data_IF_211745815862
#
_entry.id   IF_211745815862
#
_cell.length_a   1.000
_cell.length_b   1.000
_cell.length_c   1.000
_cell.angle_alpha   90.00
_cell.angle_beta   90.00
_cell.angle_gamma   90.00
#
_symmetry.space_group_name_H-M   'P 1'
#
loop_
_entity.id
_entity.type
_entity.pdbx_description
1 polymer ?
#
# COMPACT_ATOMS: atom_id res chain seq x y z
N UNK A 1 8.76 -7.63 7.80
CA UNK A 1 7.63 -6.35 8.05
C UNK A 1 6.64 -6.98 8.56
N UNK A 2 6.71 -7.79 10.19
CA UNK A 2 5.66 -8.03 10.70
C UNK A 2 4.53 -8.26 10.45
N UNK A 3 4.19 -8.99 9.28
CA UNK A 3 3.02 -9.06 8.55
C UNK A 3 2.67 -10.16 7.34
N UNK A 4 1.77 -10.78 6.79
CA UNK A 4 1.85 -11.98 6.27
C UNK A 4 2.04 -11.82 4.81
N UNK A 5 2.75 -12.66 3.83
CA UNK A 5 2.69 -12.46 2.29
C UNK A 5 1.78 -13.51 2.12
N UNK A 6 1.25 -13.20 0.74
CA UNK A 6 0.46 -14.37 -0.18
C UNK A 6 0.45 -13.64 -1.31
N UNK A 7 0.86 -14.96 -1.92
CA UNK A 7 0.98 -15.04 -3.32
C UNK A 7 0.08 -15.78 -4.36
N UNK A 8 -0.53 -15.20 -5.49
CA UNK A 8 -1.61 -15.75 -6.03
C UNK A 8 -0.75 -15.83 -7.60
N UNK A 9 -0.06 -17.08 -8.46
CA UNK A 9 0.87 -16.73 -9.81
C UNK A 9 0.09 -17.76 -10.68
N UNK A 10 -0.38 -17.37 -11.82
CA UNK A 10 -1.07 -17.67 -13.15
C UNK A 10 -0.16 -17.90 -14.41
N UNK A 11 -0.07 -18.77 -14.85
CA UNK A 11 0.47 -18.76 -16.17
C UNK A 11 2.35 -19.16 -16.01
N UNK A 12 2.86 -18.66 -17.29
CA UNK A 12 3.87 -18.76 -17.38
C UNK A 12 5.04 -20.03 -16.83
N UNK A 13 6.38 -20.43 -17.44
CA UNK A 13 7.31 -21.37 -17.17
C UNK A 13 7.09 -21.57 -15.85
N UNK A 14 6.52 -22.68 -15.00
CA UNK A 14 7.28 -23.26 -14.07
C UNK A 14 8.25 -22.86 -13.06
N UNK A 15 9.20 -23.32 -13.85
CA UNK A 15 10.54 -23.22 -13.20
C UNK A 15 10.92 -21.85 -12.97
N UNK A 16 10.74 -20.81 -14.54
CA UNK A 16 11.06 -19.23 -13.87
C UNK A 16 10.21 -18.82 -12.98
N UNK A 17 8.92 -19.38 -13.26
CA UNK A 17 7.67 -18.40 -11.85
C UNK A 17 8.48 -19.24 -10.59
N UNK A 18 9.12 -20.22 -9.94
CA UNK A 18 9.74 -20.76 -8.91
C UNK A 18 10.59 -19.96 -8.43
N UNK A 19 11.90 -19.85 -9.47
CA UNK A 19 12.74 -18.64 -8.86
C UNK A 19 12.61 -17.48 -9.15
N UNK A 20 11.48 -16.85 -9.63
CA UNK A 20 11.15 -15.48 -9.45
C UNK A 20 10.24 -15.73 -8.14
N UNK A 21 9.50 -16.66 -7.86
CA UNK A 21 8.94 -16.35 -6.32
C UNK A 21 9.90 -16.31 -5.31
N UNK A 22 11.02 -17.73 -5.49
CA UNK A 22 12.50 -17.17 -4.54
C UNK A 22 12.51 -16.42 -4.45
N UNK A 23 13.07 -15.09 -5.25
CA UNK A 23 13.87 -14.16 -5.52
C UNK A 23 13.02 -12.96 -4.94
N UNK A 24 11.59 -13.11 -5.03
CA UNK A 24 10.17 -12.35 -4.28
C UNK A 24 10.54 -12.46 -2.89
N UNK A 25 10.42 -13.51 -2.56
CA UNK A 25 10.36 -13.44 -0.91
C UNK A 25 11.91 -13.31 -0.41
N UNK A 26 12.83 -13.65 -1.24
CA UNK A 26 14.26 -12.81 -0.79
C UNK A 26 14.36 -11.67 -0.61
N UNK A 27 13.66 -10.49 -1.86
CA UNK A 27 13.34 -9.22 -1.90
C UNK A 27 12.66 -8.95 -0.78
N UNK A 28 11.39 -9.33 -0.14
CA UNK A 28 10.37 -9.29 0.82
C UNK A 28 11.10 -9.21 2.52
N UNK A 29 12.19 -10.40 2.63
CA UNK A 29 13.18 -10.80 3.57
C UNK A 29 14.69 -9.48 3.57
N UNK A 30 14.99 -9.33 2.57
CA UNK A 30 15.65 -8.02 2.37
C UNK A 30 15.44 -6.65 2.92
N UNK A 31 14.00 -6.49 2.23
CA UNK A 31 13.23 -5.21 2.82
C UNK A 31 12.82 -4.67 3.98
N UNK A 32 12.81 -6.01 4.88
CA UNK A 32 12.73 -5.92 6.09
C UNK A 32 13.86 -5.72 7.02
N UNK A 33 15.14 -6.40 6.40
CA UNK A 33 16.76 -6.35 6.82
C UNK A 33 16.80 -4.77 7.05
N UNK A 34 16.98 -4.01 5.60
CA UNK A 34 17.05 -2.55 5.36
C UNK A 34 15.99 -1.29 5.98
N UNK A 35 14.62 -1.97 6.00
CA UNK A 35 13.73 -1.09 6.55
C UNK A 35 13.11 -1.00 7.37
N UNK A 36 13.63 -2.08 8.06
CA UNK A 36 12.94 -2.15 9.95
C UNK A 36 13.14 -1.20 10.65
N UNK A 37 11.95 -0.25 11.10
CA UNK A 37 12.53 1.37 12.55
C UNK A 37 12.81 0.36 13.80
N UNK A 38 12.11 -1.22 14.01
CA UNK A 38 12.44 -2.22 15.18
C UNK A 38 14.00 -3.06 15.31
N UNK A 39 14.30 -3.07 14.09
CA UNK A 39 15.94 -3.52 14.25
C UNK A 39 16.68 -2.31 14.53
N UNK A 40 17.54 -2.62 15.57
CA UNK A 40 18.98 -1.76 15.89
C UNK A 40 20.26 -1.38 14.51
N UNK A 41 19.98 -2.62 14.43
CA UNK A 41 20.88 -3.13 13.06
C UNK A 41 20.54 -2.49 11.89
N UNK A 42 19.28 -2.47 11.56
CA UNK A 42 19.11 -1.94 10.26
C UNK A 42 19.47 -0.48 9.67
N UNK A 43 19.81 -0.27 8.39
CA UNK A 43 20.07 0.62 7.72
C UNK A 43 19.54 1.92 8.05
N UNK A 44 17.97 1.81 7.75
CA UNK A 44 16.80 2.97 8.33
C UNK A 44 17.03 3.20 10.22
N UNK A 45 17.46 2.28 10.92
CA UNK A 45 18.00 2.68 11.96
C UNK A 45 18.70 3.43 12.06
N UNK A 46 20.41 2.60 11.39
CA UNK A 46 21.56 3.61 11.53
C UNK A 46 21.45 4.92 10.68
N UNK A 47 20.61 4.77 9.67
CA UNK A 47 20.65 6.04 9.06
C UNK A 47 20.06 7.28 10.11
N UNK A 48 18.84 6.92 10.53
CA UNK A 48 18.17 7.77 11.35
C UNK A 48 18.80 8.36 12.54
N UNK A 49 19.82 7.58 13.49
CA UNK A 49 20.94 7.73 13.82
C UNK A 49 22.52 8.76 13.60
N UNK A 50 22.15 8.79 12.47
CA UNK A 50 23.57 9.78 11.80
C UNK A 50 24.29 8.67 11.77
N UNK A 51 24.56 7.25 12.02
CA UNK A 51 25.35 6.21 11.94
C UNK A 51 25.92 5.87 10.77
N UNK A 52 25.11 6.17 9.38
CA UNK A 52 25.20 6.01 7.99
C UNK A 52 24.71 7.75 6.99
N UNK A 53 25.49 7.33 6.00
CA UNK A 53 24.79 8.41 5.30
C UNK A 53 23.98 7.62 4.05
N UNK A 54 23.00 8.04 3.05
CA UNK A 54 22.36 7.44 2.39
C UNK A 54 23.41 6.54 0.99
N UNK A 55 24.22 7.28 1.25
CA UNK A 55 25.37 6.53 0.22
C UNK A 55 26.11 5.15 0.51
N UNK A 56 25.64 5.22 1.61
CA UNK A 56 25.88 4.55 2.25
C UNK A 56 25.68 2.83 2.65
N UNK A 57 23.98 3.02 2.92
CA UNK A 57 23.22 2.30 2.52
C UNK A 57 22.80 1.38 1.35
N UNK A 58 22.02 0.32 1.19
CA UNK A 58 21.71 -0.50 0.05
C UNK A 58 20.63 1.03 -0.60
N UNK A 59 20.87 0.78 -1.86
CA UNK A 59 20.20 1.62 -3.03
C UNK A 59 19.04 2.02 -3.24
N UNK A 60 17.89 0.59 -2.86
CA UNK A 60 16.77 0.68 -2.17
C UNK A 60 16.62 2.03 -1.47
N UNK A 61 16.97 2.53 -0.29
CA UNK A 61 16.91 3.61 0.52
C UNK A 61 16.79 4.67 -0.16
N UNK A 62 17.88 4.82 -1.06
CA UNK A 62 17.70 6.12 -1.42
C UNK A 62 16.19 6.24 -2.86
N UNK A 63 15.58 5.25 -3.00
CA UNK A 63 14.90 5.08 -4.02
C UNK A 63 13.62 5.05 -3.25
N UNK A 64 13.25 4.60 -1.90
CA UNK A 64 12.18 4.68 -1.32
C UNK A 64 12.07 5.81 -0.29
N UNK A 65 13.48 6.73 -0.31
CA UNK A 65 13.28 8.47 0.62
C UNK A 65 12.89 9.26 -0.45
N UNK A 66 13.15 9.15 -2.19
CA UNK A 66 12.82 9.68 -2.99
C UNK A 66 11.40 9.50 -3.05
N UNK A 67 10.46 8.52 -3.46
CA UNK A 67 9.17 8.02 -3.15
C UNK A 67 8.21 8.81 -2.70
N UNK A 68 9.16 8.53 -0.78
CA UNK A 68 8.52 9.12 0.08
C UNK A 68 8.74 10.96 -0.25
N UNK A 69 9.79 11.80 -0.61
CA UNK A 69 9.23 13.01 -0.59
C UNK A 69 8.76 12.93 -1.62
N UNK A 70 8.27 12.23 -2.54
CA UNK A 70 6.84 12.84 -3.71
C UNK A 70 5.74 12.35 -3.41
N UNK A 71 5.79 11.89 -2.26
CA UNK A 71 4.26 10.86 -1.80
C UNK A 71 3.89 12.61 -0.83
N UNK A 72 5.03 13.13 0.06
CA UNK A 72 4.66 13.90 0.76
C UNK A 72 4.53 15.59 -0.31
N UNK A 73 4.86 15.35 -1.32
CA UNK A 73 5.05 16.88 -1.88
C UNK A 73 3.48 16.71 -2.44
N UNK A 74 3.06 15.73 -3.11
CA UNK A 74 1.73 15.48 -3.75
C UNK A 74 0.67 15.55 -2.86
N UNK A 75 0.73 15.00 -1.63
CA UNK A 75 -0.08 14.82 -0.55
C UNK A 75 -0.06 16.55 0.53
N UNK A 76 0.89 17.50 -0.31
CA UNK A 76 1.12 18.32 0.65
C UNK A 76 1.04 18.01 2.61
N UNK A 77 2.24 17.40 2.65
CA UNK A 77 2.44 17.28 3.26
C UNK A 77 1.90 16.07 4.76
N UNK A 78 0.60 15.43 3.89
CA UNK A 78 -0.38 14.58 4.49
C UNK A 78 0.17 13.37 4.88
N UNK A 79 1.26 12.72 4.21
CA UNK A 79 2.26 12.02 4.06
C UNK A 79 4.14 12.33 4.35
N UNK A 80 4.36 11.27 4.78
CA UNK A 80 6.12 11.50 5.25
C UNK A 80 6.33 10.33 5.83
N UNK A 81 8.13 10.43 5.51
CA UNK A 81 9.00 9.31 6.04
C UNK A 81 9.35 9.69 7.02
N UNK A 82 8.83 10.93 8.12
CA UNK A 82 8.67 10.81 9.62
C UNK A 82 8.11 10.58 10.14
N UNK A 83 8.15 9.74 10.96
CA UNK A 83 7.50 9.55 12.17
C UNK A 83 7.89 10.48 13.57
N UNK A 84 7.16 10.89 14.25
CA UNK A 84 7.43 11.28 15.81
C UNK A 84 9.09 11.74 15.33
N UNK A 85 9.45 12.74 14.46
CA UNK A 85 10.63 13.29 14.69
C UNK A 85 11.45 12.46 14.38
N UNK A 86 11.04 11.67 13.69
CA UNK A 86 12.77 10.07 13.38
C UNK A 86 12.40 9.98 11.67
N UNK A 87 13.01 9.21 11.27
CA UNK A 87 12.91 8.48 10.00
C UNK A 87 12.26 7.44 10.13
N UNK A 88 11.04 6.90 9.53
CA UNK A 88 10.65 6.17 9.55
C UNK A 88 9.45 5.95 8.07
N UNK A 89 9.92 5.57 7.42
CA UNK A 89 9.61 5.21 5.38
C UNK A 89 8.56 3.70 5.46
N UNK A 90 8.27 3.15 6.95
CA UNK A 90 7.73 1.95 6.96
C UNK A 90 6.01 2.08 6.17
N UNK A 91 5.74 3.47 6.17
CA UNK A 91 4.36 3.73 5.33
C UNK A 91 4.31 3.61 4.10
N UNK A 92 5.72 3.75 3.09
CA UNK A 92 5.67 3.27 1.81
C UNK A 92 6.13 1.84 1.67
N UNK A 93 7.37 1.43 2.38
CA UNK A 93 8.42 0.33 2.16
C UNK A 93 7.40 -1.10 1.36
N UNK A 94 5.92 -1.05 2.64
CA UNK A 94 5.46 -2.41 2.34
C UNK A 94 4.53 -1.99 0.86
N UNK A 95 3.73 -1.09 0.94
CA UNK A 95 3.16 -1.09 -0.79
C UNK A 95 4.93 -0.85 -1.70
N UNK A 96 5.58 -0.62 -1.67
CA UNK A 96 6.95 -0.55 -2.34
C UNK A 96 7.20 -2.19 -2.38
N UNK A 97 7.68 -2.80 -1.89
CA UNK A 97 8.12 -4.20 -1.85
C UNK A 97 7.09 -5.39 -2.64
N UNK A 98 5.44 -4.92 -2.27
CA UNK A 98 4.82 -5.84 -2.83
C UNK A 98 4.86 -5.60 -4.31
N UNK A 99 4.70 -4.44 -4.58
CA UNK A 99 4.73 -3.56 -6.05
C UNK A 99 5.72 -4.88 -6.56
N UNK A 100 7.24 -4.90 -6.21
CA UNK A 100 8.59 -4.97 -7.22
C UNK A 100 8.06 -6.44 -6.72
N UNK A 101 8.00 -7.51 -5.61
CA UNK A 101 7.93 -8.51 -5.85
C UNK A 101 6.04 -8.87 -6.85
N UNK A 102 5.83 -8.09 -6.95
CA UNK A 102 4.23 -8.71 -8.17
C UNK A 102 5.07 -8.48 -9.73
N UNK A 103 5.85 -7.15 -10.24
CA UNK A 103 6.25 -6.89 -10.81
C UNK A 103 7.66 -7.92 -11.70
N UNK A 104 8.40 -8.43 -10.37
CA UNK A 104 9.30 -9.78 -10.87
C UNK A 104 8.73 -10.94 -10.85
N UNK A 105 7.19 -11.27 -10.82
CA UNK A 105 6.37 -12.53 -11.11
C UNK A 105 6.03 -12.90 -12.16
N UNK A 106 5.58 -11.37 -12.71
CA UNK A 106 5.23 -11.21 -14.15
C UNK A 106 5.94 -10.82 -14.98
N UNK A 107 7.35 -10.25 -14.56
CA UNK A 107 8.37 -10.36 -15.62
C UNK A 107 8.83 -11.67 -16.15
N UNK A 108 8.80 -12.49 -15.42
CA UNK A 108 8.85 -14.21 -15.36
C UNK A 108 7.77 -14.52 -15.89
N UNK A 109 6.96 -14.45 -16.87
CA UNK A 109 6.50 -14.54 -17.85
C UNK A 109 5.06 -15.30 -17.20
N UNK A 110 4.77 -14.98 -16.16
CA UNK A 110 3.28 -15.38 -15.77
C UNK A 110 2.24 -14.29 -16.00
N UNK A 111 0.74 -14.29 -16.25
CA UNK A 111 -0.01 -14.45 -17.07
C UNK A 111 -0.70 -13.33 -16.03
N UNK A 112 -1.45 -13.98 -14.87
CA UNK A 112 -1.97 -13.48 -14.04
C UNK A 112 -1.55 -13.37 -12.13
N UNK A 113 -0.73 -12.41 -11.90
CA UNK A 113 -0.21 -11.67 -10.63
C UNK A 113 -1.39 -11.67 -9.36
N UNK A 114 -1.22 -11.72 -8.37
CA UNK A 114 -2.02 -11.63 -7.48
C UNK A 114 -1.10 -11.51 -6.26
N UNK A 115 -0.35 -10.46 -5.62
CA UNK A 115 0.35 -10.55 -4.68
C UNK A 115 0.05 -9.39 -3.47
N UNK A 116 -0.63 -10.12 -2.07
CA UNK A 116 -1.03 -9.41 -0.59
C UNK A 116 0.03 -9.27 0.19
N UNK A 117 -0.30 -7.91 0.80
CA UNK A 117 0.89 -7.85 1.91
C UNK A 117 0.13 -7.52 3.03
N UNK A 118 -0.45 -8.15 3.88
CA UNK A 118 -1.09 -7.32 4.91
C UNK A 118 -2.51 -6.78 4.92
N UNK A 119 -3.03 -7.54 3.35
CA UNK A 119 -4.55 -6.97 3.46
C UNK A 119 -4.60 -5.48 1.90
N UNK A 120 -3.32 -5.41 1.55
CA UNK A 120 -3.03 -4.37 0.85
C UNK A 120 -2.37 -4.92 -0.11
N UNK A 121 -2.60 -4.82 -2.00
CA UNK A 121 -3.22 -6.35 -2.66
C UNK A 121 -2.72 -5.23 -4.09
N UNK A 122 -1.28 -5.62 -4.54
CA UNK A 122 -1.14 -5.45 -6.15
C UNK A 122 -1.93 -6.77 -6.89
N UNK A 123 -2.19 -6.27 -7.72
CA UNK A 123 -3.05 -7.20 -9.14
C UNK A 123 -2.07 -6.76 -10.52
N UNK A 124 -1.57 -8.14 -11.14
CA UNK A 124 -1.39 -8.07 -12.81
C UNK A 124 -1.75 -8.94 -13.46
N UNK A 125 -1.93 -8.59 -14.53
CA UNK A 125 -2.58 -9.25 -15.20
C UNK A 125 -4.19 -9.68 -15.54
N UNK A 126 -4.62 -11.16 -15.63
CA UNK A 126 -5.92 -11.72 -15.06
C UNK A 126 -5.47 -13.43 -14.79
N UNK A 127 -6.57 -13.70 -13.94
CA UNK A 127 -6.39 -15.14 -12.88
C UNK A 127 -6.94 -16.44 -14.19
N UNK A 128 -7.13 -15.90 -15.43
CA UNK A 128 -8.12 -16.54 -16.75
C UNK A 128 -8.57 -15.82 -17.55
N UNK A 129 -8.89 -16.52 -18.92
CA UNK A 129 -9.82 -15.87 -19.34
C UNK A 129 -10.90 -15.46 -18.88
N UNK A 130 -11.35 -14.21 -19.63
CA UNK A 130 -12.78 -13.90 -19.02
C UNK A 130 -12.89 -13.73 -17.34
N UNK A 131 -12.03 -13.84 -16.55
CA UNK A 131 -12.08 -13.93 -15.45
C UNK A 131 -11.39 -12.68 -14.41
N UNK A 132 -12.49 -11.50 -14.18
CA UNK A 132 -11.21 -10.47 -13.76
C UNK A 132 -10.20 -11.00 -12.18
N UNK A 133 -9.55 -10.62 -11.98
CA UNK A 133 -9.24 -10.24 -10.47
C UNK A 133 -10.18 -9.87 -9.03
N UNK A 134 -10.59 -10.09 -8.68
CA UNK A 134 -12.05 -9.23 -7.01
C UNK A 134 -10.85 -9.54 -5.87
N UNK A 135 -11.17 -8.16 -5.61
CA UNK A 135 -10.54 -7.94 -3.84
C UNK A 135 -11.66 -7.71 -3.21
N UNK A 136 -12.05 -8.67 -2.02
CA UNK A 136 -13.03 -7.93 -1.05
C UNK A 136 -12.36 -6.86 0.08
N UNK A 137 -12.67 -5.86 -0.02
CA UNK A 137 -13.04 -4.73 1.51
C UNK A 137 -13.60 -5.17 2.68
N UNK A 138 -12.75 -5.45 3.42
CA UNK A 138 -12.94 -6.09 4.44
C UNK A 138 -14.34 -4.76 5.74
N UNK A 139 -15.71 -5.04 6.15
CA UNK A 139 -16.23 -4.12 6.69
C UNK A 139 -15.78 -3.66 8.38
N UNK A 140 -15.36 -2.87 8.69
CA UNK A 140 -14.42 -2.03 9.59
C UNK A 140 -15.71 -2.39 10.93
N UNK A 141 -16.78 -2.06 10.58
CA UNK A 141 -17.99 -1.99 11.70
C UNK A 141 -18.57 -3.44 11.55
N UNK A 142 -18.66 -4.30 10.90
CA UNK A 142 -18.80 -5.43 10.84
C UNK A 142 -17.79 -6.44 10.23
N UNK A 143 -17.23 -7.25 11.66
CA UNK A 143 -16.48 -8.16 11.43
C UNK A 143 -16.83 -9.67 10.61
N UNK A 144 -16.18 -10.00 9.59
CA UNK A 144 -16.60 -11.10 8.45
C UNK A 144 -17.50 -10.70 7.54
N UNK A 145 -18.15 -9.64 7.63
CA UNK A 145 -18.99 -8.72 6.47
C UNK A 145 -17.55 -8.37 5.20
N UNK A 146 -18.28 -7.66 4.14
CA UNK A 146 -17.67 -6.92 3.17
C UNK A 146 -18.33 -5.63 3.22
N UNK A 147 -17.13 -4.64 2.74
CA UNK A 147 -17.91 -3.25 2.74
C UNK A 147 -18.04 -3.24 0.78
N UNK A 148 -17.40 -3.61 0.18
CA UNK A 148 -16.94 -3.77 -1.28
C UNK A 148 -16.14 -4.88 -1.63
N UNK A 149 -16.49 -5.44 -3.17
CA UNK A 149 -15.69 -6.07 -3.67
C UNK A 149 -15.49 -5.18 -5.01
N UNK A 150 -13.86 -4.91 -4.94
CA UNK A 150 -13.38 -4.17 -6.30
C UNK A 150 -13.09 -5.26 -7.14
N UNK A 151 -13.52 -5.09 -8.54
CA UNK A 151 -13.19 -5.70 -9.74
C UNK A 151 -11.60 -4.94 -10.62
N UNK A 152 -10.93 -5.94 -11.13
CA UNK A 152 -10.09 -5.80 -11.92
C UNK A 152 -10.23 -5.43 -13.57
N UNK A 153 -11.67 -5.86 -13.88
CA UNK A 153 -12.41 -6.08 -15.01
C UNK A 153 -11.69 -4.80 -16.03
N UNK A 154 -11.60 -5.21 -17.00
CA UNK A 154 -11.05 -3.93 -18.10
C UNK A 154 -9.52 -3.60 -18.03
N UNK A 155 -9.19 -3.93 -17.06
CA UNK A 155 -7.75 -3.55 -16.32
C UNK A 155 -7.13 -4.79 -16.40
N UNK A 156 -5.56 -4.45 -16.91
CA UNK A 156 -4.47 -5.22 -16.70
C UNK A 156 -3.09 -4.72 -15.15
N UNK A 157 -3.50 -3.90 -14.69
CA UNK A 157 -3.30 -3.58 -13.37
C UNK A 157 -4.05 -2.86 -13.03
N UNK A 158 -4.23 -3.40 -11.57
CA UNK A 158 -4.67 -2.67 -10.11
C UNK A 158 -4.69 -2.93 -9.06
N UNK A 159 -4.40 -1.65 -8.10
CA UNK A 159 -4.03 -2.45 -6.55
C UNK A 159 -4.97 -1.47 -5.46
N UNK A 160 -5.25 -2.75 -4.57
CA UNK A 160 -5.93 -1.88 -3.47
C UNK A 160 -5.61 -2.01 -2.25
N UNK A 161 -5.59 -1.06 -1.41
CA UNK A 161 -5.10 -0.98 0.44
C UNK A 161 -5.51 -0.28 0.40
N UNK A 162 -5.65 -0.33 2.47
CA UNK A 162 -6.57 -0.15 3.36
C UNK A 162 -5.91 0.65 4.59
N UNK A 163 -6.14 1.96 4.39
CA UNK A 163 -5.46 2.44 6.20
C UNK A 163 -6.75 2.38 6.98
N UNK A 164 -6.63 2.26 8.53
CA UNK A 164 -8.01 2.00 9.18
C UNK A 164 -7.80 1.87 10.25
N UNK A 165 -8.67 1.81 11.47
CA UNK A 165 -8.36 1.50 12.79
C UNK A 165 -8.66 0.19 13.27
N UNK A 166 -9.02 -0.84 12.65
CA UNK A 166 -9.28 -1.91 12.80
C UNK A 166 -8.37 -3.21 13.33
N UNK A 167 -7.23 -2.92 12.29
CA UNK A 167 -6.10 -3.96 12.61
C UNK A 167 -4.69 -3.16 13.33
N UNK A 168 -4.89 -1.93 14.11
CA UNK A 168 -3.62 -1.14 14.35
C UNK A 168 -4.42 -0.62 15.51
N UNK A 169 -5.08 0.24 15.67
CA UNK A 169 -5.36 0.89 16.42
C UNK A 169 -5.74 2.39 15.79
N UNK A 170 -5.79 3.66 16.66
CA UNK A 170 -5.25 4.54 16.20
C UNK A 170 -4.04 5.01 16.34
N UNK A 171 -2.99 4.36 14.82
CA UNK A 171 -1.39 4.77 15.08
C UNK A 171 -1.18 5.50 13.78
N UNK A 172 -2.15 6.31 13.25
CA UNK A 172 -1.81 7.13 12.17
C UNK A 172 -2.00 8.65 12.89
N UNK A 173 -0.74 9.72 12.75
CA UNK A 173 -0.60 10.47 12.97
C UNK A 173 -0.50 11.58 12.00
N UNK A 174 -0.73 12.99 12.28
CA UNK A 174 -0.56 13.94 10.96
C UNK A 174 0.85 14.59 10.99
N UNK A 175 1.36 14.17 10.03
CA UNK A 175 2.60 14.51 10.31
C UNK A 175 3.42 16.26 10.51
N UNK A 176 2.48 16.96 10.26
CA UNK A 176 2.12 18.43 10.38
C UNK A 176 2.58 18.96 11.62
N UNK A 177 1.70 18.11 12.37
CA UNK A 177 1.22 18.60 13.57
C UNK A 177 2.22 17.56 14.87
N UNK A 178 2.48 16.17 14.41
CA UNK A 178 3.01 15.34 14.82
C UNK A 178 2.42 14.70 15.81
N UNK A 179 1.05 14.94 15.82
CA UNK A 179 -0.31 14.61 16.60
C UNK A 179 -0.85 12.94 16.18
N UNK A 180 -1.44 12.68 17.10
CA UNK A 180 -2.57 11.65 16.16
C UNK A 180 -3.39 12.17 15.55
N UNK A 181 -3.73 11.96 14.51
CA UNK A 181 -4.66 11.92 13.21
C UNK A 181 -6.09 12.20 13.96
N UNK A 182 -6.77 13.19 14.26
CA UNK A 182 -8.31 13.97 14.37
C UNK A 182 -9.03 13.61 12.92
N UNK A 183 -9.97 12.10 12.99
CA UNK A 183 -10.37 12.09 11.96
C UNK A 183 -11.84 11.41 11.73
N UNK A 184 -12.96 11.36 11.56
CA UNK A 184 -14.22 10.42 11.57
C UNK A 184 -14.49 9.64 10.74
N UNK A 185 -12.93 9.04 10.41
CA UNK A 185 -12.74 8.12 9.77
C UNK A 185 -12.53 6.52 10.65
N UNK A 186 -12.77 5.59 9.91
CA UNK A 186 -12.42 3.94 10.81
C UNK A 186 -11.78 3.39 9.27
N UNK A 187 -12.27 4.03 8.48
CA UNK A 187 -11.30 3.34 7.07
C UNK A 187 -11.50 3.99 6.02
N UNK A 188 -10.38 3.59 5.17
CA UNK A 188 -10.17 4.10 3.79
C UNK A 188 -8.72 3.71 2.91
N UNK A 189 -10.44 2.96 2.35
CA UNK A 189 -10.12 1.77 1.05
C UNK A 189 -9.48 2.72 -0.47
N UNK A 190 -8.50 2.69 -0.51
CA UNK A 190 -8.03 3.69 -2.02
C UNK A 190 -7.73 2.54 -3.14
N UNK A 191 -7.75 2.72 -4.49
CA UNK A 191 -8.25 1.87 -5.69
C UNK A 191 -7.21 2.53 -6.75
N UNK A 192 -5.91 2.14 -6.86
CA UNK A 192 -5.03 2.68 -8.06
C UNK A 192 -4.48 2.00 -8.76
N UNK A 193 -3.48 2.21 -9.89
CA UNK A 193 -2.53 1.02 -10.28
C UNK A 193 -1.69 0.16 -10.22
N UNK A 194 -1.19 1.50 -8.93
CA UNK A 194 -0.21 0.80 -8.21
C UNK A 194 -0.02 0.67 -6.65
N UNK A 195 0.37 -0.44 -5.88
CA UNK A 195 -0.27 -0.49 -4.72
C UNK A 195 1.14 0.62 -3.78
N UNK A 196 2.04 0.50 -4.48
CA UNK A 196 2.66 1.88 -3.80
C UNK A 196 2.14 3.05 -3.61
N UNK A 197 1.21 3.42 -4.02
CA UNK A 197 0.84 5.33 -3.98
C UNK A 197 -0.44 4.61 -3.26
N UNK A 198 -1.39 3.13 -3.42
CA UNK A 198 -2.59 3.36 -2.87
C UNK A 198 -2.45 3.52 -1.18
N UNK A 199 -0.96 2.40 -0.95
CA UNK A 199 -1.03 2.60 0.71
C UNK A 199 -0.64 4.34 1.07
N UNK A 200 0.18 4.50 0.28
CA UNK A 200 0.74 6.39 0.67
C UNK A 200 -1.07 7.17 0.99
N UNK A 201 -1.72 7.31 -0.15
CA UNK A 201 -2.87 7.90 -0.64
C UNK A 201 -3.78 7.40 0.81
N UNK A 202 -4.03 6.17 0.68
CA UNK A 202 -5.09 5.65 1.79
C UNK A 202 -4.32 6.18 3.07
N UNK A 203 -3.37 6.26 3.17
CA UNK A 203 -2.98 6.93 4.93
C UNK A 203 -3.08 8.59 4.95
N UNK A 204 -2.82 9.14 3.76
CA UNK A 204 -2.91 10.54 3.72
C UNK A 204 -4.07 11.00 3.76
N UNK A 205 -5.27 10.47 3.00
CA UNK A 205 -6.31 10.55 3.13
C UNK A 205 -7.41 10.25 4.39
N UNK A 206 -6.59 9.47 4.74
CA UNK A 206 -6.84 9.25 6.64
C UNK A 206 -6.98 9.91 7.45
N UNK A 207 -5.43 10.33 7.32
CA UNK A 207 -5.56 11.87 8.19
C UNK A 207 -6.14 13.09 8.11
N UNK A 208 -6.61 13.00 6.32
CA UNK A 208 -7.45 14.46 6.30
C UNK A 208 -8.66 14.49 6.71
N UNK A 209 -8.85 13.01 7.00
CA UNK A 209 -10.46 13.28 7.22
C UNK A 209 -11.51 13.41 5.94
N UNK A 210 -12.95 12.36 6.18
CA UNK A 210 -13.67 12.09 5.09
C UNK A 210 -14.06 13.10 3.71
N UNK A 211 -13.90 14.43 4.17
CA UNK A 211 -14.28 15.17 3.57
C UNK A 211 -13.09 15.86 2.63
N UNK A 212 -11.97 16.28 3.37
CA UNK A 212 -10.66 16.58 2.54
C UNK A 212 -9.89 15.87 1.95
N UNK A 213 -9.78 14.08 2.49
CA UNK A 213 -9.45 13.13 2.31
C UNK A 213 -9.88 13.08 1.13
N UNK A 214 -11.52 12.63 1.05
CA UNK A 214 -12.47 12.54 -0.27
C UNK A 214 -11.91 13.29 -1.74
N UNK A 215 -12.02 14.70 -1.14
CA UNK A 215 -11.92 16.06 -2.23
C UNK A 215 -10.64 15.60 -2.77
N UNK A 216 -9.77 15.28 -2.21
CA UNK A 216 -8.58 15.24 -3.05
C UNK A 216 -8.02 13.72 -3.39
N UNK A 217 -8.59 12.64 -3.18
CA UNK A 217 -8.39 11.57 -3.79
C UNK A 217 -8.99 11.90 -5.35
N UNK A 218 -10.46 12.44 -4.96
CA UNK A 218 -11.04 12.83 -6.45
C UNK A 218 -10.16 13.44 -7.61
N UNK A 219 -9.34 14.18 -6.64
CA UNK A 219 -8.29 15.37 -7.83
C UNK A 219 -6.90 14.47 -8.08
N UNK A 220 -6.82 13.37 -7.55
CA UNK A 220 -5.65 12.43 -8.26
C UNK A 220 -6.19 11.29 -9.49
N UNK A 221 -5.41 11.62 -10.47
CA UNK A 221 -5.87 10.91 -11.62
C UNK A 221 -5.71 9.46 -11.29
N UNK A 222 -6.52 8.36 -11.81
CA UNK A 222 -6.81 7.45 -11.93
C UNK A 222 -6.49 6.21 -10.43
N UNK A 223 -7.38 7.76 -9.35
CA UNK A 223 -7.52 7.15 -8.02
C UNK A 223 -8.72 6.87 -7.70
N UNK A 224 -9.34 5.70 -7.22
CA UNK A 224 -10.32 5.51 -7.01
C UNK A 224 -10.11 5.58 -5.23
N UNK A 225 -11.28 5.75 -4.48
CA UNK A 225 -12.01 5.38 -2.89
C UNK A 225 -13.03 5.34 -2.51
N UNK A 226 -12.95 4.65 -1.25
CA UNK A 226 -14.26 3.81 -0.40
C UNK A 226 -13.62 4.59 1.01
N UNK A 227 -14.46 5.51 1.69
CA UNK A 227 -14.45 5.63 3.03
C UNK A 227 -15.60 5.82 3.69
N UNK A 228 -15.04 4.81 4.65
CA UNK A 228 -16.10 4.89 5.77
C UNK A 228 -15.81 5.68 7.32
N UNK A 229 -17.17 5.89 7.70
CA UNK A 229 -16.82 7.02 8.92
C UNK A 229 -17.27 6.15 9.99
N UNK A 230 -16.81 6.84 11.51
CA UNK A 230 -17.07 5.88 12.86
C UNK A 230 -18.87 6.34 13.02
N UNK A 231 -19.74 6.90 11.88
CA UNK A 231 -20.62 7.24 11.95
C UNK A 231 -21.84 6.34 11.27
N UNK A 232 -20.67 5.21 10.33
CA UNK A 232 -21.69 3.96 9.30
C UNK A 232 -21.78 5.08 8.08
N UNK A 233 -21.81 6.18 8.23
CA UNK A 233 -21.26 6.86 6.84
C UNK A 233 -20.52 6.25 5.66
N UNK A 234 -20.79 6.04 4.45
CA UNK A 234 -20.14 5.33 3.48
C UNK A 234 -20.31 6.40 2.29
N UNK A 235 -19.00 6.84 1.87
CA UNK A 235 -17.95 8.08 1.11
C UNK A 235 -17.14 7.16 -0.22
N UNK A 236 -17.91 7.68 -1.24
CA UNK A 236 -16.94 7.00 -2.29
C UNK A 236 -16.74 7.88 -3.08
N UNK A 237 -15.43 8.06 -4.42
CA UNK A 237 -15.26 8.87 -5.73
C UNK A 237 -16.30 8.40 -6.57
N UNK A 238 -16.23 9.40 -7.28
CA UNK A 238 -17.56 9.02 -8.43
C UNK A 238 -17.27 7.98 -9.52
N UNK A 239 -15.55 8.04 -9.85
CA UNK A 239 -15.51 6.55 -10.71
C UNK A 239 -15.55 5.29 -9.67
N UNK A 240 -15.18 5.15 -8.92
CA UNK A 240 -15.40 3.84 -7.65
C UNK A 240 -16.37 2.96 -8.24
N UNK A 241 -17.72 3.00 -8.83
CA UNK A 241 -18.60 2.85 -8.96
C UNK A 241 -18.57 1.70 -10.71
N UNK A 242 -17.28 2.35 -11.29
CA UNK A 242 -17.13 1.30 -12.99
C UNK A 242 -15.87 0.13 -12.26
N UNK A 243 -15.75 0.03 -10.97
CA UNK A 243 -14.74 -0.54 -10.39
C UNK A 243 -15.59 -1.58 -9.00
N UNK A 244 -16.63 -1.77 -8.98
CA UNK A 244 -17.95 -2.75 -8.27
C UNK A 244 -17.92 -3.91 -9.12
N UNK A 245 -17.74 -5.49 -8.45
CA UNK A 245 -17.79 -6.05 -9.25
C UNK A 245 -19.07 -7.17 -8.40
#
# INVERSE_FOLDING_TARGET
MGTVFSFDVRGGDPEEVRAALSEAVAGLHRADEVFSTYRDDSEISRLGRGQLTVQECDPDVAAVLALGEEASRVSDGWFSTSYEGRLDPTGIVKGWAVERAARRLAAAGATGVSVNGGGDVQLLGVPGPQRPWRVGVSDPLRPGGLAAVISAAGVSELAVATSGTAERGAHIVDPRTGRSAVTDLVAVTVVAPTITWADCWATAAFAMGSRDGLRWLEALPGVEALLITAGDEVRCTGGLAARLG
#
